data_IF_052912312640
#
_entry.id   IF_052912312640
#
_cell.length_a   1.000
_cell.length_b   1.000
_cell.length_c   1.000
_cell.angle_alpha   90.00
_cell.angle_beta   90.00
_cell.angle_gamma   90.00
#
_symmetry.space_group_name_H-M   'P 1'
#
loop_
_entity.id
_entity.type
_entity.pdbx_description
1 polymer ?
#
# COMPACT_ATOMS: atom_id res chain seq x y z
N UNK A 1 50.66 -10.24 72.93
CA UNK A 1 50.32 -11.59 72.09
C UNK A 1 51.84 -11.65 72.29
N UNK A 2 51.41 -13.92 71.92
CA UNK A 2 52.32 -14.71 71.63
C UNK A 2 52.34 -13.92 70.19
N UNK A 3 53.90 -14.52 69.58
CA UNK A 3 54.10 -14.45 67.82
C UNK A 3 53.59 -15.55 67.68
N UNK A 4 52.07 -15.51 66.58
CA UNK A 4 51.27 -16.66 66.05
C UNK A 4 49.58 -16.47 66.46
N UNK A 5 49.67 -15.31 67.34
CA UNK A 5 47.84 -15.17 68.25
C UNK A 5 47.50 -14.88 66.75
N UNK A 6 47.92 -13.53 66.26
CA UNK A 6 47.34 -12.93 65.42
C UNK A 6 47.00 -14.40 64.34
N UNK A 7 47.87 -14.93 63.51
CA UNK A 7 47.91 -15.96 62.71
C UNK A 7 46.81 -16.96 63.06
N UNK A 8 47.01 -17.38 63.98
CA UNK A 8 46.41 -18.57 64.37
C UNK A 8 44.57 -18.15 64.67
N UNK A 9 44.02 -16.88 65.11
CA UNK A 9 42.87 -16.27 64.63
C UNK A 9 42.35 -15.85 63.20
N UNK A 10 43.48 -15.60 62.43
CA UNK A 10 42.96 -15.59 61.13
C UNK A 10 43.05 -16.57 60.73
N UNK A 11 43.60 -18.04 60.77
CA UNK A 11 43.02 -19.40 60.47
C UNK A 11 44.34 -20.07 59.55
N UNK A 12 45.65 -19.38 59.79
CA UNK A 12 46.70 -19.31 59.42
C UNK A 12 47.68 -20.69 59.94
N UNK A 13 48.24 -21.82 59.67
CA UNK A 13 48.77 -22.81 60.38
C UNK A 13 49.85 -22.45 61.17
N UNK A 14 50.51 -22.70 62.87
CA UNK A 14 51.41 -22.54 62.70
C UNK A 14 52.66 -23.19 62.75
N UNK A 15 53.83 -22.83 62.48
CA UNK A 15 54.92 -24.30 62.20
C UNK A 15 55.60 -24.18 63.87
N UNK A 16 55.46 -25.38 64.20
CA UNK A 16 55.79 -25.70 65.27
C UNK A 16 57.43 -26.10 65.82
N UNK A 17 58.13 -25.57 66.35
CA UNK A 17 59.65 -25.85 66.26
C UNK A 17 59.91 -26.76 67.95
N UNK A 18 60.56 -27.46 67.34
CA UNK A 18 61.45 -28.28 68.72
C UNK A 18 62.64 -28.33 68.48
N UNK A 19 63.47 -27.43 69.29
CA UNK A 19 65.00 -27.39 69.61
C UNK A 19 65.68 -25.99 69.09
N UNK A 20 66.53 -25.69 69.77
CA UNK A 20 66.54 -23.99 69.99
C UNK A 20 67.52 -23.60 68.49
N UNK A 21 67.50 -23.83 67.23
CA UNK A 21 67.90 -22.75 66.45
C UNK A 21 66.80 -21.99 65.84
N UNK A 22 65.91 -21.82 66.56
CA UNK A 22 64.83 -20.88 66.46
C UNK A 22 64.35 -19.79 65.92
N UNK A 23 64.81 -18.81 65.32
CA UNK A 23 64.61 -17.69 64.66
C UNK A 23 64.34 -18.18 63.42
N UNK A 24 64.07 -18.98 62.49
CA UNK A 24 63.54 -19.14 61.24
C UNK A 24 61.97 -19.85 61.52
N UNK A 25 61.30 -20.72 62.47
CA UNK A 25 59.93 -20.78 62.60
C UNK A 25 59.72 -19.41 63.28
N UNK A 26 59.99 -18.89 64.08
CA UNK A 26 59.47 -17.63 64.64
C UNK A 26 59.59 -16.40 64.18
N UNK A 27 60.38 -16.22 63.06
CA UNK A 27 60.12 -15.52 61.35
C UNK A 27 59.32 -15.80 60.96
N UNK A 28 58.90 -17.05 60.41
CA UNK A 28 57.68 -17.82 59.92
C UNK A 28 56.06 -17.33 60.21
N UNK A 29 56.55 -17.37 61.73
CA UNK A 29 55.12 -17.53 62.58
C UNK A 29 55.42 -15.89 62.66
N UNK A 30 56.17 -15.01 62.35
CA UNK A 30 55.92 -13.67 62.53
C UNK A 30 55.17 -13.13 61.09
N UNK A 31 55.82 -13.36 59.96
CA UNK A 31 55.35 -13.29 58.83
C UNK A 31 53.68 -13.83 58.49
N UNK A 32 53.28 -14.60 59.39
CA UNK A 32 52.18 -15.24 59.25
C UNK A 32 51.24 -13.96 59.64
N UNK A 33 51.42 -13.83 60.92
CA UNK A 33 50.39 -12.28 61.77
C UNK A 33 50.83 -11.52 60.98
N UNK A 34 51.91 -10.88 60.35
CA UNK A 34 52.06 -9.53 59.50
C UNK A 34 51.27 -9.94 58.59
N UNK A 35 50.96 -11.06 57.46
CA UNK A 35 50.39 -11.25 56.34
C UNK A 35 48.89 -11.23 57.63
N UNK A 36 48.26 -11.70 58.57
CA UNK A 36 46.68 -11.42 59.11
C UNK A 36 46.68 -10.48 59.32
N UNK A 37 47.04 -9.17 60.17
CA UNK A 37 47.06 -8.21 59.87
C UNK A 37 47.11 -7.32 58.82
N UNK A 38 47.93 -7.63 57.27
CA UNK A 38 47.78 -7.00 56.43
C UNK A 38 46.71 -7.17 55.71
N UNK A 39 45.61 -8.11 55.82
CA UNK A 39 44.71 -8.63 55.10
C UNK A 39 43.52 -8.07 56.05
N UNK A 40 43.68 -8.11 57.26
CA UNK A 40 42.63 -7.24 58.28
C UNK A 40 42.21 -6.34 57.88
N UNK A 41 43.22 -5.75 57.84
CA UNK A 41 43.49 -4.14 57.48
C UNK A 41 42.47 -3.51 56.38
N UNK A 42 41.52 -2.17 56.91
CA UNK A 42 41.29 -1.39 55.79
C UNK A 42 42.70 -0.93 54.51
N UNK A 43 42.25 -1.51 53.10
CA UNK A 43 43.36 -0.78 52.20
C UNK A 43 42.75 0.64 51.95
N UNK A 44 43.33 1.71 51.95
CA UNK A 44 43.16 2.75 51.85
C UNK A 44 42.26 2.90 50.13
N UNK A 45 41.49 3.69 49.76
CA UNK A 45 40.92 3.69 49.06
C UNK A 45 41.49 4.33 47.31
N UNK A 46 42.85 4.84 47.60
CA UNK A 46 43.78 5.55 46.80
C UNK A 46 44.51 4.13 46.07
N UNK A 47 44.44 3.07 47.06
CA UNK A 47 45.16 1.30 46.50
C UNK A 47 44.37 0.69 45.84
N UNK A 48 43.08 1.06 45.98
CA UNK A 48 41.81 -0.21 45.36
C UNK A 48 41.14 -0.36 46.67
N UNK A 49 41.10 -0.37 47.81
CA UNK A 49 40.52 -0.66 49.09
C UNK A 49 39.15 0.12 49.56
N UNK A 50 37.93 -1.00 49.42
CA UNK A 50 36.76 -0.64 49.61
C UNK A 50 36.39 -0.67 50.69
N UNK A 51 37.17 -1.33 51.91
CA UNK A 51 36.69 -2.03 52.82
C UNK A 51 35.09 -2.83 52.97
N UNK A 52 34.85 -2.75 51.90
CA UNK A 52 33.60 -3.69 51.34
C UNK A 52 32.96 -4.76 51.44
N UNK A 53 32.22 -5.32 52.07
CA UNK A 53 31.52 -6.92 51.91
C UNK A 53 30.88 -6.78 50.50
N UNK A 54 30.13 -5.84 50.32
CA UNK A 54 29.20 -6.19 49.11
C UNK A 54 29.04 -4.44 48.24
N UNK A 55 29.09 -5.14 47.31
CA UNK A 55 28.95 -4.37 45.81
C UNK A 55 28.68 -2.98 45.90
N UNK A 56 27.21 -3.02 46.77
CA UNK A 56 26.71 -1.49 47.11
C UNK A 56 27.42 -0.73 48.14
N UNK A 57 28.15 -1.08 49.17
CA UNK A 57 29.07 -0.23 49.87
C UNK A 57 30.36 0.06 49.32
N UNK A 58 30.71 -0.82 48.18
CA UNK A 58 32.20 -1.22 47.22
C UNK A 58 32.15 0.45 46.58
N UNK A 59 30.38 0.21 46.05
CA UNK A 59 30.11 1.55 44.87
C UNK A 59 29.79 2.77 45.72
N UNK A 60 29.64 2.82 46.80
CA UNK A 60 29.58 4.15 47.95
C UNK A 60 30.76 4.46 48.34
N UNK A 61 31.81 3.73 48.93
CA UNK A 61 33.06 4.28 49.04
C UNK A 61 33.80 4.39 48.00
N UNK A 62 33.74 4.04 47.00
CA UNK A 62 33.88 4.63 45.79
C UNK A 62 33.79 5.85 44.95
N UNK A 63 32.86 6.63 45.75
CA UNK A 63 31.63 7.51 45.82
C UNK A 63 30.66 7.46 44.18
N UNK A 64 30.91 6.19 43.40
CA UNK A 64 30.11 5.77 42.19
C UNK A 64 28.39 6.32 42.51
N UNK A 65 28.25 7.43 41.93
CA UNK A 65 26.75 8.13 42.20
C UNK A 65 26.37 7.75 40.59
N UNK A 66 24.98 7.55 40.49
CA UNK A 66 24.08 7.54 39.40
C UNK A 66 24.42 8.78 38.60
N UNK A 67 24.29 9.58 39.30
CA UNK A 67 25.20 11.00 38.70
C UNK A 67 26.84 11.34 37.94
N UNK A 68 27.37 10.57 38.94
CA UNK A 68 28.86 10.69 37.62
C UNK A 68 28.86 9.81 37.01
N UNK A 69 28.57 8.61 36.84
CA UNK A 69 28.24 7.74 35.47
C UNK A 69 27.58 8.47 34.68
N UNK A 70 26.55 9.54 34.71
CA UNK A 70 25.66 9.91 33.75
C UNK A 70 24.14 9.05 33.59
N UNK A 71 23.95 8.61 35.00
CA UNK A 71 22.36 7.45 35.28
C UNK A 71 21.69 8.56 36.07
N UNK A 72 20.27 8.81 35.71
CA UNK A 72 19.57 9.61 36.14
C UNK A 72 19.34 9.07 38.30
N UNK A 73 19.07 9.96 38.99
CA UNK A 73 18.83 9.51 40.70
C UNK A 73 17.50 8.98 41.14
N UNK A 74 16.43 9.88 39.86
CA UNK A 74 15.22 8.89 40.48
C UNK A 74 14.59 8.23 38.90
N UNK A 75 14.26 6.78 39.07
CA UNK A 75 13.54 6.70 37.69
C UNK A 75 14.46 6.20 36.77
N UNK A 76 14.01 4.94 35.94
CA UNK A 76 14.86 4.18 34.80
C UNK A 76 15.38 5.30 34.20
N UNK A 77 16.27 5.57 33.49
CA UNK A 77 16.10 6.44 32.07
C UNK A 77 15.32 5.34 31.05
N UNK A 78 14.32 5.75 30.97
CA UNK A 78 13.54 4.92 29.86
C UNK A 78 13.62 5.72 28.59
N UNK A 79 14.38 4.89 27.57
CA UNK A 79 14.08 5.69 26.33
C UNK A 79 12.29 5.56 26.00
N UNK A 80 12.05 6.93 26.46
CA UNK A 80 10.86 7.01 25.69
C UNK A 80 10.60 6.86 24.61
N UNK A 81 10.31 5.88 23.68
CA UNK A 81 9.66 5.19 22.37
C UNK A 81 8.02 6.11 22.45
N UNK A 82 7.72 7.18 22.40
CA UNK A 82 6.64 7.57 22.29
C UNK A 82 6.24 7.52 20.75
N UNK A 83 5.26 6.55 20.35
CA UNK A 83 4.58 6.66 18.93
C UNK A 83 3.17 7.68 19.52
N UNK A 84 3.57 8.93 18.89
CA UNK A 84 2.08 10.08 18.93
C UNK A 84 1.21 9.73 18.14
N UNK A 85 1.06 8.48 16.92
CA UNK A 85 0.61 8.10 15.89
C UNK A 85 1.45 7.22 15.08
N UNK A 86 0.50 6.21 14.37
CA UNK A 86 1.54 5.72 13.09
C UNK A 86 2.32 6.07 12.74
N UNK A 87 3.11 5.81 12.42
CA UNK A 87 4.67 6.15 11.36
C UNK A 87 5.70 6.98 12.08
N UNK A 88 5.71 7.35 13.30
CA UNK A 88 6.87 8.47 13.36
C UNK A 88 7.42 7.33 14.78
N UNK A 89 8.99 7.18 15.01
CA UNK A 89 9.83 7.07 16.16
C UNK A 89 10.39 8.77 16.69
N UNK A 90 9.99 8.80 17.98
CA UNK A 90 10.58 10.01 18.58
C UNK A 90 11.53 10.01 19.80
N UNK A 91 12.68 10.64 19.52
CA UNK A 91 13.20 10.71 21.01
C UNK A 91 12.98 12.26 21.83
N UNK A 92 12.69 12.06 22.85
CA UNK A 92 12.42 13.41 24.20
C UNK A 92 13.64 13.11 25.03
N UNK A 93 14.08 14.13 24.91
CA UNK A 93 15.23 14.21 25.87
C UNK A 93 14.41 15.55 26.83
N UNK A 94 15.10 15.34 28.30
CA UNK A 94 14.52 16.59 28.97
C UNK A 94 14.95 17.55 29.14
N UNK A 95 13.80 18.03 29.12
CA UNK A 95 14.07 19.72 28.63
C UNK A 95 13.83 20.58 27.85
N UNK A 96 14.31 19.54 25.79
CA UNK A 96 14.04 19.84 24.78
C UNK A 96 12.25 19.94 24.75
N UNK A 97 12.07 21.22 23.90
CA UNK A 97 10.49 21.67 23.46
C UNK A 97 9.94 20.98 22.21
N UNK A 98 11.06 20.42 21.67
CA UNK A 98 10.92 19.96 20.29
C UNK A 98 11.48 18.15 20.05
N UNK A 99 10.57 16.90 20.33
CA UNK A 99 11.33 16.00 19.92
C UNK A 99 11.62 15.80 18.68
N UNK A 100 12.92 15.42 18.12
CA UNK A 100 13.89 15.22 17.22
C UNK A 100 13.35 13.85 16.60
N UNK A 101 13.10 13.80 15.38
CA UNK A 101 12.85 12.78 14.13
C UNK A 101 14.06 11.78 14.57
N UNK A 102 13.79 10.40 14.70
CA UNK A 102 14.60 9.88 14.53
C UNK A 102 14.93 8.93 13.00
N UNK A 103 13.38 8.66 12.98
CA UNK A 103 13.22 7.75 11.27
C UNK A 103 11.78 8.32 11.27
N UNK A 104 11.62 8.84 10.20
CA UNK A 104 10.46 8.63 9.13
C UNK A 104 10.70 7.42 8.22
N UNK A 105 8.96 6.91 8.50
CA UNK A 105 8.79 5.55 7.71
C UNK A 105 8.63 5.89 6.82
N UNK A 106 9.21 6.73 5.89
CA UNK A 106 9.36 6.90 4.29
C UNK A 106 8.98 5.86 3.37
N UNK A 107 9.27 4.75 3.64
CA UNK A 107 9.31 3.41 2.46
C UNK A 107 7.69 3.15 3.17
N UNK A 108 6.48 3.56 3.28
CA UNK A 108 5.31 3.35 3.25
C UNK A 108 4.80 4.77 3.06
N UNK A 109 5.13 5.83 3.02
CA UNK A 109 4.43 7.27 2.63
C UNK A 109 4.40 6.94 1.33
N UNK A 110 6.46 6.77 0.91
CA UNK A 110 6.46 6.56 -0.64
C UNK A 110 5.96 5.48 -1.34
N UNK A 111 5.75 4.48 -0.92
CA UNK A 111 5.30 3.77 -1.84
C UNK A 111 3.85 4.02 -1.42
N UNK A 112 2.78 4.55 -0.72
CA UNK A 112 1.60 5.18 -0.68
C UNK A 112 1.16 6.08 -1.82
N UNK A 113 2.10 7.40 -1.73
CA UNK A 113 2.02 8.25 -2.83
C UNK A 113 2.69 7.78 -4.15
N UNK A 114 3.62 6.96 -4.31
CA UNK A 114 3.57 6.54 -5.85
C UNK A 114 2.51 5.34 -6.09
N UNK A 115 2.31 4.34 -5.35
CA UNK A 115 0.85 3.96 -6.19
C UNK A 115 -0.33 4.96 -6.26
N UNK A 116 -1.01 5.79 -5.67
CA UNK A 116 -1.72 6.93 -5.64
C UNK A 116 -1.43 7.57 -6.80
N UNK A 117 -0.04 7.69 -7.57
CA UNK A 117 0.01 8.39 -8.36
C UNK A 117 0.15 7.82 -9.53
N UNK A 118 0.27 6.32 -9.88
CA UNK A 118 -0.30 5.13 -10.74
C UNK A 118 -1.24 5.26 -10.98
N UNK A 119 -2.19 5.27 -10.07
CA UNK A 119 -3.55 4.86 -10.44
C UNK A 119 -4.33 6.52 -11.11
N UNK A 120 -3.61 6.95 -10.19
CA UNK A 120 -4.02 8.61 -10.86
C UNK A 120 -4.07 9.31 -12.26
N UNK A 121 -2.29 8.58 -12.84
CA UNK A 121 -2.00 8.53 -14.04
C UNK A 121 -2.77 7.66 -15.04
N UNK A 122 -4.13 6.46 -14.46
CA UNK A 122 -4.10 5.88 -15.58
C UNK A 122 -5.81 6.19 -15.79
N UNK A 123 -6.46 6.88 -15.17
CA UNK A 123 -7.52 7.61 -15.23
C UNK A 123 -8.38 8.80 -14.63
N UNK A 124 -7.75 9.82 -14.96
CA UNK A 124 -8.28 11.01 -14.24
C UNK A 124 -8.18 12.19 -14.65
N UNK A 125 -7.86 12.32 -16.24
CA UNK A 125 -7.44 13.90 -16.65
C UNK A 125 -8.44 13.86 -17.81
N UNK A 126 -9.53 15.15 -18.32
CA UNK A 126 -10.23 14.91 -19.38
C UNK A 126 -9.12 15.41 -20.61
N UNK A 127 -9.07 14.66 -21.38
CA UNK A 127 -8.34 14.65 -23.05
C UNK A 127 -6.86 13.25 -22.63
N UNK A 128 -7.17 12.48 -21.50
CA UNK A 128 -6.14 11.52 -21.28
C UNK A 128 -6.28 10.42 -22.42
N UNK A 129 -5.28 10.01 -23.14
CA UNK A 129 -5.06 8.48 -24.04
C UNK A 129 -4.95 7.78 -23.07
N UNK A 130 -5.79 6.64 -23.32
CA UNK A 130 -5.67 5.20 -22.35
C UNK A 130 -5.20 4.32 -23.54
N UNK A 131 -3.54 4.17 -23.43
CA UNK A 131 -2.94 2.73 -23.90
C UNK A 131 -3.75 1.57 -23.31
N UNK A 132 -3.77 0.21 -23.67
CA UNK A 132 -4.44 -0.98 -23.86
C UNK A 132 -5.73 -0.94 -23.80
N UNK A 133 -6.73 -2.28 -23.18
CA UNK A 133 -8.14 -2.55 -23.24
C UNK A 133 -8.81 -1.97 -22.06
N UNK A 134 -9.92 -0.69 -23.00
CA UNK A 134 -10.85 -0.04 -21.94
C UNK A 134 -12.04 -1.50 -21.72
N UNK A 135 -12.44 -2.28 -20.42
CA UNK A 135 -13.07 -3.09 -20.11
C UNK A 135 -14.16 -1.81 -19.56
N UNK A 136 -15.39 -1.99 -20.16
CA UNK A 136 -16.68 -1.53 -19.82
C UNK A 136 -17.94 -2.74 -19.33
N UNK A 137 -18.16 -3.14 -18.61
CA UNK A 137 -19.01 -3.86 -18.19
C UNK A 137 -20.59 -3.61 -19.32
N UNK A 138 -21.56 -4.59 -19.23
CA UNK A 138 -22.04 -4.32 -20.28
C UNK A 138 -23.06 -3.08 -20.59
N UNK A 139 -23.31 -2.66 -21.34
CA UNK A 139 -23.84 -1.47 -21.94
C UNK A 139 -25.49 -1.69 -21.93
N UNK A 140 -25.71 -0.19 -20.84
CA UNK A 140 -27.14 0.08 -20.73
C UNK A 140 -27.48 0.79 -21.88
N UNK A 141 -29.02 0.62 -22.60
CA UNK A 141 -28.84 2.01 -23.34
C UNK A 141 -29.05 3.80 -22.53
N UNK A 142 -28.03 4.19 -23.62
CA UNK A 142 -27.51 5.64 -23.09
C UNK A 142 -29.02 6.53 -23.18
N UNK A 143 -29.33 7.33 -21.95
CA UNK A 143 -30.22 8.17 -21.89
C UNK A 143 -30.60 9.42 -22.18
N UNK A 144 -28.64 10.11 -22.09
CA UNK A 144 -28.04 11.34 -22.74
C UNK A 144 -27.00 11.50 -23.39
N UNK A 145 -26.79 12.39 -24.10
CA UNK A 145 -25.87 12.59 -24.95
C UNK A 145 -24.30 12.05 -25.53
N UNK A 146 -24.44 10.52 -25.45
CA UNK A 146 -22.96 9.86 -25.23
C UNK A 146 -23.02 9.62 -27.20
N UNK A 147 -22.48 9.50 -27.59
CA UNK A 147 -21.40 8.70 -28.66
C UNK A 147 -21.19 7.15 -28.68
N UNK A 148 -22.25 6.69 -29.77
CA UNK A 148 -22.15 5.35 -29.71
C UNK A 148 -20.83 4.72 -29.74
N UNK A 149 -20.41 3.20 -29.32
CA UNK A 149 -19.00 2.61 -28.99
C UNK A 149 -19.61 1.44 -29.62
N UNK A 150 -18.83 0.52 -30.56
CA UNK A 150 -19.24 -0.88 -30.06
C UNK A 150 -18.33 -1.45 -29.52
N UNK A 151 -19.29 -2.44 -28.45
CA UNK A 151 -18.17 -3.23 -27.75
C UNK A 151 -18.79 -4.66 -27.84
N UNK A 152 -17.26 -5.77 -27.80
CA UNK A 152 -17.84 -6.73 -28.50
C UNK A 152 -18.36 -7.75 -26.73
N UNK A 153 -18.91 -8.91 -27.14
CA UNK A 153 -19.23 -9.65 -26.07
C UNK A 153 -18.11 -9.94 -25.25
N UNK A 154 -16.78 -9.59 -25.33
CA UNK A 154 -15.93 -9.86 -24.38
C UNK A 154 -15.74 -8.37 -23.34
N UNK A 155 -16.24 -7.65 -24.02
CA UNK A 155 -16.30 -6.17 -23.22
C UNK A 155 -15.55 -5.32 -23.67
N UNK A 156 -14.78 -5.47 -24.27
CA UNK A 156 -13.66 -4.39 -25.45
C UNK A 156 -14.17 -3.60 -26.84
N UNK A 157 -14.06 -2.36 -26.72
CA UNK A 157 -14.58 -1.38 -27.16
C UNK A 157 -13.84 -1.82 -28.81
N UNK A 158 -14.56 -1.93 -29.96
CA UNK A 158 -14.16 -2.48 -31.65
C UNK A 158 -14.32 -1.96 -32.32
N UNK A 159 -13.52 -1.80 -33.35
CA UNK A 159 -14.09 -1.34 -35.00
C UNK A 159 -15.08 -2.28 -35.99
N UNK A 160 -16.13 -1.57 -36.32
CA UNK A 160 -16.70 -2.33 -37.22
C UNK A 160 -15.34 -3.32 -38.59
N UNK A 161 -16.07 -4.60 -38.52
CA UNK A 161 -15.12 -5.22 -39.32
C UNK A 161 -15.50 -5.32 -40.47
N UNK A 162 -14.33 -4.84 -41.22
CA UNK A 162 -15.44 -4.34 -42.59
C UNK A 162 -14.58 -5.43 -43.86
N UNK A 163 -13.32 -5.83 -43.41
CA UNK A 163 -12.53 -6.84 -44.20
C UNK A 163 -13.53 -8.41 -44.76
N UNK A 164 -12.73 -8.21 -45.39
CA UNK A 164 -13.49 -9.50 -46.67
C UNK A 164 -12.98 -11.13 -45.96
N UNK A 165 -12.30 -10.86 -44.83
CA UNK A 165 -11.55 -12.14 -43.98
C UNK A 165 -12.29 -12.13 -42.92
N UNK A 166 -13.30 -11.40 -42.70
CA UNK A 166 -13.87 -11.88 -41.42
C UNK A 166 -15.22 -12.10 -41.82
N UNK A 167 -15.82 -11.90 -43.11
CA UNK A 167 -16.98 -12.10 -43.78
C UNK A 167 -16.99 -13.27 -44.54
N UNK A 168 -18.05 -13.90 -43.92
CA UNK A 168 -18.82 -15.05 -45.07
C UNK A 168 -20.31 -15.04 -46.15
N UNK A 169 -20.45 -16.09 -46.83
CA UNK A 169 -21.11 -15.91 -47.58
C UNK A 169 -21.48 -14.40 -48.25
N UNK A 170 -21.18 -13.86 -48.95
CA UNK A 170 -21.08 -12.57 -49.97
C UNK A 170 -22.31 -12.68 -50.92
N UNK A 171 -23.22 -12.46 -50.92
CA UNK A 171 -24.44 -12.58 -51.84
C UNK A 171 -24.60 -11.48 -52.16
N UNK A 172 -24.87 -10.85 -53.48
CA UNK A 172 -25.66 -9.62 -53.73
C UNK A 172 -26.79 -9.67 -53.27
N UNK A 173 -27.34 -8.56 -52.52
CA UNK A 173 -28.62 -8.36 -51.95
C UNK A 173 -29.86 -8.21 -52.78
N UNK A 174 -30.82 -8.72 -52.94
CA UNK A 174 -32.11 -8.53 -53.84
C UNK A 174 -32.58 -7.46 -53.23
N UNK A 175 -32.80 -5.94 -53.49
CA UNK A 175 -33.04 -4.64 -52.68
C UNK A 175 -34.53 -4.69 -52.70
N UNK A 176 -35.23 -5.50 -53.82
CA UNK A 176 -36.05 -5.22 -53.63
C UNK A 176 -37.37 -6.60 -53.21
N UNK A 177 -36.90 -7.45 -52.26
CA UNK A 177 -37.41 -8.42 -51.49
C UNK A 177 -37.12 -7.53 -50.07
N UNK A 178 -36.86 -6.09 -49.94
CA UNK A 178 -36.47 -5.78 -49.01
C UNK A 178 -37.73 -5.18 -48.13
N UNK A 179 -38.94 -4.48 -48.97
CA UNK A 179 -40.05 -4.31 -48.42
C UNK A 179 -40.01 -3.07 -48.15
N UNK A 180 -41.13 -2.57 -47.87
CA UNK A 180 -41.03 -1.33 -47.11
C UNK A 180 -39.99 -0.75 -45.87
N UNK A 181 -38.74 -0.32 -45.99
CA UNK A 181 -37.55 -0.64 -45.36
C UNK A 181 -37.75 1.47 -44.77
N UNK A 182 -38.92 2.02 -45.20
CA UNK A 182 -38.81 4.00 -44.36
C UNK A 182 -39.94 3.68 -43.53
N UNK A 183 -39.56 3.22 -42.06
CA UNK A 183 -40.47 4.02 -41.07
C UNK A 183 -40.46 5.66 -40.98
N UNK A 184 -41.55 6.04 -40.17
CA UNK A 184 -42.08 7.53 -40.17
C UNK A 184 -40.85 8.06 -39.28
N UNK A 185 -39.82 9.42 -39.64
CA UNK A 185 -39.19 9.89 -38.87
C UNK A 185 -39.84 10.47 -37.52
N UNK A 186 -39.72 10.49 -36.62
CA UNK A 186 -40.48 11.23 -35.68
C UNK A 186 -39.14 12.46 -35.11
N UNK A 187 -39.73 13.14 -34.43
CA UNK A 187 -39.24 14.30 -33.53
C UNK A 187 -39.44 14.67 -32.19
N UNK A 188 -38.52 14.19 -31.33
CA UNK A 188 -38.73 13.70 -29.92
C UNK A 188 -37.62 14.43 -28.58
N UNK A 189 -38.00 14.35 -27.63
CA UNK A 189 -36.75 15.19 -26.67
C UNK A 189 -36.59 13.52 -25.84
N UNK A 190 -34.96 13.45 -25.41
CA UNK A 190 -34.85 12.36 -24.37
C UNK A 190 -35.47 12.72 -23.08
N UNK A 191 -36.39 12.15 -22.30
CA UNK A 191 -36.48 12.24 -20.82
C UNK A 191 -35.76 12.46 -19.55
N UNK A 192 -34.32 11.92 -20.29
CA UNK A 192 -33.17 11.95 -19.00
C UNK A 192 -32.26 13.59 -19.41
N UNK A 193 -32.97 13.87 -20.49
CA UNK A 193 -32.11 15.33 -20.88
C UNK A 193 -33.03 16.30 -20.91
N UNK A 194 -32.37 17.35 -19.52
CA UNK A 194 -32.75 18.73 -19.05
C UNK A 194 -32.95 19.74 -19.86
N UNK A 195 -31.74 19.49 -21.20
CA UNK A 195 -31.60 20.49 -21.65
C UNK A 195 -33.01 20.65 -23.20
N UNK A 196 -33.97 19.91 -23.06
CA UNK A 196 -35.26 19.42 -24.12
C UNK A 196 -34.68 19.53 -25.33
N UNK A 197 -33.26 19.43 -25.63
CA UNK A 197 -33.00 19.19 -27.10
C UNK A 197 -34.02 18.78 -28.38
N UNK A 198 -34.53 19.21 -28.96
CA UNK A 198 -35.44 18.15 -29.98
C UNK A 198 -34.56 17.34 -31.04
N UNK A 199 -34.63 16.09 -30.91
CA UNK A 199 -33.91 14.99 -31.89
C UNK A 199 -34.73 14.62 -32.87
N UNK A 200 -34.18 14.46 -34.19
CA UNK A 200 -34.94 13.64 -35.05
C UNK A 200 -34.33 12.00 -34.90
N UNK A 201 -34.84 10.81 -35.28
CA UNK A 201 -34.85 9.65 -35.39
C UNK A 201 -36.06 8.74 -35.19
N UNK A 202 -35.30 7.74 -35.29
CA UNK A 202 -36.78 6.83 -35.83
C UNK A 202 -36.87 5.57 -34.06
N UNK A 203 -38.02 5.41 -34.33
CA UNK A 203 -38.33 4.13 -32.42
C UNK A 203 -38.72 3.07 -33.37
N UNK A 204 -37.98 2.06 -32.00
CA UNK A 204 -37.50 0.90 -32.56
C UNK A 204 -38.77 -0.02 -32.55
N UNK A 205 -39.42 0.00 -31.12
CA UNK A 205 -40.76 -0.43 -31.46
C UNK A 205 -41.82 -0.05 -32.46
N UNK A 206 -41.71 0.87 -32.94
CA UNK A 206 -42.55 1.11 -34.08
C UNK A 206 -41.75 0.30 -35.73
N UNK A 207 -40.57 0.22 -35.32
CA UNK A 207 -40.11 -0.82 -36.08
C UNK A 207 -40.16 -2.22 -36.03
N UNK A 208 -39.73 -2.67 -35.04
CA UNK A 208 -40.76 -4.08 -34.07
C UNK A 208 -41.99 -4.41 -34.42
N UNK A 209 -42.76 -3.59 -35.16
CA UNK A 209 -44.26 -4.00 -35.09
C UNK A 209 -44.49 -3.94 -36.86
N UNK A 210 -43.09 -4.10 -37.69
CA UNK A 210 -43.12 -3.90 -39.51
C UNK A 210 -42.62 -5.37 -39.43
N UNK A 211 -43.11 -6.19 -40.62
CA UNK A 211 -42.20 -7.18 -40.76
C UNK A 211 -40.69 -6.46 -41.48
N UNK A 212 -40.92 -5.79 -42.40
CA UNK A 212 -39.51 -5.52 -43.11
C UNK A 212 -38.88 -4.60 -42.87
N UNK A 213 -38.98 -3.93 -41.04
CA UNK A 213 -38.10 -3.01 -40.48
C UNK A 213 -37.29 -4.29 -39.04
N UNK A 214 -38.17 -5.31 -38.63
CA UNK A 214 -38.05 -5.78 -37.49
C UNK A 214 -36.53 -6.38 -37.32
N UNK A 215 -35.94 -7.04 -39.07
CA UNK A 215 -34.74 -7.65 -38.93
C UNK A 215 -33.81 -6.51 -38.04
N UNK A 216 -34.48 -5.37 -38.33
CA UNK A 216 -33.23 -4.09 -37.90
C UNK A 216 -33.19 -3.92 -36.39
N UNK A 217 -33.90 -4.56 -35.79
CA UNK A 217 -34.37 -4.08 -34.59
C UNK A 217 -33.16 -4.69 -33.47
N UNK A 218 -32.66 -4.61 -32.57
CA UNK A 218 -31.93 -5.22 -31.59
C UNK A 218 -32.61 -5.45 -29.97
N UNK A 219 -32.69 -6.77 -29.99
CA UNK A 219 -33.28 -7.10 -28.69
C UNK A 219 -32.68 -8.12 -27.71
N UNK A 220 -32.51 -7.35 -26.57
CA UNK A 220 -31.65 -8.14 -25.46
C UNK A 220 -32.64 -8.44 -24.10
N UNK A 221 -32.22 -9.48 -23.75
CA UNK A 221 -33.70 -10.59 -22.90
C UNK A 221 -34.60 -10.87 -23.47
N UNK A 222 -35.23 -10.24 -25.03
CA UNK A 222 -36.17 -10.16 -25.73
C UNK A 222 -36.84 -9.18 -25.71
N UNK A 223 -36.53 -8.25 -25.05
CA UNK A 223 -37.15 -6.72 -24.84
C UNK A 223 -36.60 -5.89 -26.24
N UNK A 224 -37.60 -4.98 -27.07
CA UNK A 224 -36.82 -3.76 -28.00
C UNK A 224 -36.18 -3.00 -26.84
N UNK A 225 -34.93 -2.80 -27.57
CA UNK A 225 -33.94 -1.77 -26.77
C UNK A 225 -33.36 -0.82 -28.09
N UNK A 226 -32.92 -1.05 -29.06
CA UNK A 226 -32.52 -0.45 -30.16
C UNK A 226 -32.43 -1.01 -31.26
N UNK A 227 -32.02 0.48 -32.59
CA UNK A 227 -32.21 -0.28 -34.23
C UNK A 227 -30.50 -0.10 -34.38
N UNK A 228 -30.41 -0.92 -34.80
CA UNK A 228 -29.05 -1.41 -35.56
C UNK A 228 -29.44 -0.31 -36.75
N UNK A 229 -28.94 1.10 -36.93
CA UNK A 229 -28.85 2.39 -38.00
C UNK A 229 -28.18 2.17 -38.80
N UNK A 230 -26.91 1.50 -38.59
CA UNK A 230 -26.16 1.19 -39.85
C UNK A 230 -26.49 0.67 -41.00
N UNK A 231 -27.04 -0.80 -40.31
CA UNK A 231 -27.53 -1.71 -41.24
C UNK A 231 -28.94 -0.93 -42.04
N UNK A 232 -29.39 -0.48 -41.32
CA UNK A 232 -30.94 0.09 -42.20
C UNK A 232 -30.60 0.78 -43.08
N UNK A 233 -29.66 2.00 -42.84
CA UNK A 233 -28.99 2.81 -43.75
C UNK A 233 -28.49 2.30 -44.73
N UNK A 234 -27.88 1.67 -44.81
CA UNK A 234 -27.40 1.16 -45.41
C UNK A 234 -28.18 0.35 -46.73
N UNK A 235 -29.26 -0.74 -45.80
CA UNK A 235 -30.12 -1.27 -46.45
C UNK A 235 -31.35 -0.17 -47.43
N UNK A 236 -31.55 1.08 -46.92
CA UNK A 236 -32.07 2.45 -47.49
C UNK A 236 -31.64 2.88 -48.47
N UNK A 237 -30.02 3.24 -48.15
CA UNK A 237 -29.16 3.56 -49.51
C UNK A 237 -29.38 3.01 -50.72
N UNK A 238 -29.17 1.61 -50.72
CA UNK A 238 -28.89 0.51 -51.73
C UNK A 238 -29.92 0.55 -52.10
N UNK A 239 -31.78 0.65 -51.62
CA UNK A 239 -32.95 0.41 -52.59
C UNK A 239 -33.23 1.94 -53.23
N UNK A 240 -33.02 3.21 -52.40
CA UNK A 240 -32.78 4.15 -53.20
C UNK A 240 -31.79 4.44 -54.76
N UNK A 241 -30.55 3.62 -54.29
CA UNK A 241 -29.81 3.95 -55.82
C UNK A 241 -30.27 2.95 -56.47
N UNK A 242 -30.84 2.32 -56.71
CA UNK A 242 -31.63 0.80 -57.86
C UNK A 242 -32.56 1.39 -57.81
N UNK A 243 -33.50 2.21 -57.16
CA UNK A 243 -34.49 3.16 -57.94
C UNK A 243 -34.13 4.28 -58.10
N UNK A 244 -33.17 5.24 -58.42
CA UNK A 244 -32.79 5.79 -59.43
C UNK A 244 -31.69 5.33 -59.94
N UNK A 245 -31.13 4.76 -60.88
CA UNK A 245 -30.79 3.43 -61.47
C UNK A 245 -32.36 3.18 -62.37
N UNK A 246 -33.18 2.68 -61.62
CA UNK A 246 -34.67 2.41 -62.66
C UNK A 246 -34.96 3.23 -63.30
N UNK A 247 -35.21 4.68 -62.86
CA UNK A 247 -35.34 5.96 -63.16
C UNK A 247 -34.67 6.78 -64.17
N UNK A 248 -33.43 5.95 -64.41
CA UNK A 248 -32.42 6.92 -65.19
C UNK A 248 -32.55 5.89 -66.64
N UNK A 249 -32.71 4.71 -66.64
CA UNK A 249 -33.19 3.59 -67.65
C UNK A 249 -33.84 3.72 -68.27
N UNK A 250 -35.49 4.38 -67.54
CA UNK A 250 -36.64 5.16 -68.08
C UNK A 250 -36.56 6.22 -68.92
N UNK A 251 -35.64 7.05 -68.45
CA UNK A 251 -35.89 8.47 -69.32
C UNK A 251 -35.10 8.35 -70.64
#
# INVERSE_FOLDING_TARGET
MAIGDDALAAGFALVSGTTPANQIDTEVNRLADWTANRTSSVTPVAKGGTGSTTAAAARTALGVTPVNIGAPETGVGSLKFTSTGFGRLLWEAPGVAYPTELCSLGYVDSLNASRISDINARVSKSGDTMSGHLYLPASTGASSGYTVAYINGDGRVSRGVSSIKYKDLLDDPNVSTLGNIWPTLRCFTLKADDTETPVLGYIAEELAGEPDTDRFVVRIGGEVESIDFIQLLLAQVAQLNARVLALEAAA
#
